data_IF_413635054898
#
_entry.id   IF_413635054898
#
_cell.length_a   1.000
_cell.length_b   1.000
_cell.length_c   1.000
_cell.angle_alpha   90.00
_cell.angle_beta   90.00
_cell.angle_gamma   90.00
#
_symmetry.space_group_name_H-M   'P 1'
#
loop_
_entity.id
_entity.type
_entity.pdbx_description
1 polymer ?
#
# COMPACT_ATOMS: atom_id res chain seq x y z
N UNK A 1 -4.38 4.60 -14.97
CA UNK A 1 -3.85 5.31 -13.94
C UNK A 1 -2.66 3.98 -13.24
N UNK A 2 -3.11 3.21 -12.36
CA UNK A 2 -2.62 2.36 -11.49
C UNK A 2 -0.45 2.14 -12.50
N UNK A 3 -1.01 1.24 -13.39
CA UNK A 3 0.03 0.58 -14.19
C UNK A 3 0.93 1.85 -14.76
N UNK A 4 0.36 3.15 -15.31
CA UNK A 4 1.10 3.93 -15.99
C UNK A 4 2.12 4.89 -14.44
N UNK A 5 1.38 4.72 -13.42
CA UNK A 5 1.89 5.25 -12.07
C UNK A 5 3.26 4.69 -11.62
N UNK A 6 2.69 2.92 -11.41
CA UNK A 6 3.98 2.11 -11.06
C UNK A 6 4.84 2.47 -12.16
N UNK A 7 5.26 2.04 -13.16
CA UNK A 7 5.88 2.24 -14.02
C UNK A 7 6.59 3.61 -14.47
N UNK A 8 5.84 4.49 -14.66
CA UNK A 8 6.96 6.02 -14.33
C UNK A 8 7.23 6.22 -13.29
N UNK A 9 6.81 5.97 -11.99
CA UNK A 9 7.65 6.30 -10.68
C UNK A 9 8.73 5.47 -10.30
N UNK A 10 8.60 3.98 -10.98
CA UNK A 10 9.99 2.61 -10.83
C UNK A 10 10.72 3.00 -11.51
N UNK A 11 10.34 3.32 -12.98
CA UNK A 11 11.75 3.84 -13.80
C UNK A 11 12.64 5.16 -13.52
N UNK A 12 11.76 6.18 -13.20
CA UNK A 12 12.40 7.44 -12.32
C UNK A 12 13.15 7.47 -11.17
N UNK A 13 12.70 6.55 -10.43
CA UNK A 13 13.40 6.04 -9.00
C UNK A 13 14.65 4.82 -8.87
N UNK A 14 14.07 4.41 -10.23
CA UNK A 14 15.06 3.27 -10.38
C UNK A 14 16.69 3.96 -11.04
N UNK A 15 16.35 4.91 -12.45
CA UNK A 15 17.14 6.00 -12.44
C UNK A 15 17.87 6.99 -12.06
N UNK A 16 17.29 7.03 -10.66
CA UNK A 16 18.06 8.00 -9.58
C UNK A 16 18.89 7.10 -9.08
N UNK A 17 18.57 6.06 -8.10
CA UNK A 17 19.72 4.89 -7.54
C UNK A 17 20.51 4.34 -8.67
N UNK A 18 19.97 4.27 -9.82
CA UNK A 18 21.08 4.27 -11.01
C UNK A 18 22.66 5.23 -11.16
N UNK A 19 22.25 6.49 -10.68
CA UNK A 19 23.27 7.39 -10.30
C UNK A 19 23.79 7.35 -8.62
N UNK A 20 23.66 6.35 -8.06
CA UNK A 20 23.95 6.40 -7.00
C UNK A 20 25.31 4.96 -6.95
N UNK A 21 25.53 3.90 -5.65
CA UNK A 21 26.39 2.76 -6.00
C UNK A 21 25.48 1.75 -6.09
N UNK A 22 24.44 2.19 -6.72
CA UNK A 22 23.24 0.71 -7.05
C UNK A 22 23.92 -0.09 -8.04
N UNK A 23 23.92 -1.11 -7.92
CA UNK A 23 24.21 -2.36 -9.14
C UNK A 23 22.81 -2.20 -9.42
N UNK A 24 22.33 -2.15 -11.38
CA UNK A 24 21.61 -1.52 -12.13
C UNK A 24 19.96 -2.86 -11.60
N UNK A 25 20.61 -4.16 -11.23
CA UNK A 25 19.27 -4.77 -10.75
C UNK A 25 19.13 -4.51 -9.05
N UNK A 26 19.72 -3.67 -8.34
CA UNK A 26 19.33 -3.25 -7.30
C UNK A 26 18.35 -2.41 -7.44
N UNK A 27 18.93 -1.13 -8.13
CA UNK A 27 18.25 -0.05 -8.62
C UNK A 27 16.92 -0.44 -9.38
N UNK A 28 16.69 -1.64 -9.84
CA UNK A 28 15.80 -1.84 -10.85
C UNK A 28 14.27 -2.29 -9.46
N UNK A 29 14.57 -3.02 -8.90
CA UNK A 29 14.38 -3.81 -7.56
C UNK A 29 14.03 -2.85 -6.44
N UNK A 30 14.75 -1.57 -6.62
CA UNK A 30 14.89 -0.69 -5.92
C UNK A 30 13.65 0.16 -6.02
N UNK A 31 13.67 0.95 -7.06
CA UNK A 31 12.91 1.97 -7.88
C UNK A 31 11.15 1.52 -7.63
N UNK A 32 11.01 0.03 -8.17
CA UNK A 32 9.67 -0.65 -7.90
C UNK A 32 8.98 -1.14 -6.18
N UNK A 33 10.09 -1.26 -6.20
CA UNK A 33 9.90 -0.96 -4.04
C UNK A 33 9.10 0.65 -3.88
N UNK A 34 9.93 1.33 -4.10
CA UNK A 34 9.62 2.83 -3.88
C UNK A 34 8.85 3.32 -4.28
N UNK A 35 7.93 3.03 -5.59
CA UNK A 35 7.23 3.60 -6.60
C UNK A 35 5.99 2.63 -5.64
N UNK A 36 5.41 2.08 -4.82
CA UNK A 36 4.62 1.48 -3.78
C UNK A 36 4.17 1.95 -3.60
N UNK A 37 2.76 2.39 -2.97
CA UNK A 37 2.09 3.06 -1.78
C UNK A 37 1.60 2.23 -0.68
N UNK A 38 1.79 2.76 0.64
CA UNK A 38 0.93 1.62 1.81
C UNK A 38 -0.83 1.80 1.57
N UNK A 39 -1.33 0.69 0.86
CA UNK A 39 -2.90 0.85 0.80
C UNK A 39 -3.79 1.28 2.03
N UNK A 40 -3.11 0.55 3.37
CA UNK A 40 -3.52 0.96 4.62
C UNK A 40 -3.60 2.63 5.31
N UNK A 41 -2.39 3.11 5.06
CA UNK A 41 -2.25 4.66 5.45
C UNK A 41 -2.80 5.66 4.05
N UNK A 42 -2.95 5.33 2.99
CA UNK A 42 -3.79 5.93 2.28
C UNK A 42 -5.24 5.69 2.09
N UNK A 43 -5.86 4.37 2.26
CA UNK A 43 -7.21 4.21 2.02
C UNK A 43 -7.74 5.06 3.47
N UNK A 44 -6.83 5.25 5.19
CA UNK A 44 -7.30 5.67 6.52
C UNK A 44 -7.07 7.25 5.66
N UNK A 45 -6.14 7.65 5.11
CA UNK A 45 -6.12 9.71 4.96
C UNK A 45 -7.27 9.98 4.23
N UNK A 46 -7.31 8.88 2.84
CA UNK A 46 -8.60 9.05 1.72
C UNK A 46 -10.12 9.33 3.19
N UNK A 47 -10.42 8.72 3.52
CA UNK A 47 -11.37 7.95 4.66
C UNK A 47 -11.38 9.29 5.64
N UNK A 48 -10.21 9.85 6.06
CA UNK A 48 -10.41 11.05 7.09
C UNK A 48 -10.57 12.09 6.11
N UNK A 49 -10.18 12.58 5.07
CA UNK A 49 -10.02 13.34 3.96
C UNK A 49 -11.69 13.46 3.34
N UNK A 50 -12.47 12.62 3.29
CA UNK A 50 -13.94 12.40 2.90
C UNK A 50 -13.61 11.90 1.48
N UNK A 51 -12.75 11.64 0.88
CA UNK A 51 -12.17 11.24 -0.48
C UNK A 51 -12.80 10.45 -1.43
N UNK A 52 -13.75 9.21 -0.26
CA UNK A 52 -14.25 7.72 -0.76
C UNK A 52 -15.42 8.16 -1.83
N UNK A 53 -15.32 9.41 -1.44
CA UNK A 53 -16.78 9.02 -3.03
C UNK A 53 -16.41 9.72 -4.29
N UNK A 54 -15.05 11.19 -3.93
CA UNK A 54 -14.45 11.78 -5.12
C UNK A 54 -14.18 10.75 -6.06
N UNK A 55 -13.83 12.15 -7.23
CA UNK A 55 -13.42 11.22 -8.32
C UNK A 55 -11.52 10.70 -8.11
N UNK A 56 -11.29 11.70 -7.35
CA UNK A 56 -9.67 11.41 -6.80
C UNK A 56 -9.46 10.41 -5.67
N UNK A 57 -10.55 10.14 -5.20
CA UNK A 57 -10.71 8.56 -4.46
C UNK A 57 -10.63 7.81 -5.22
N UNK A 58 -11.74 7.51 -6.20
CA UNK A 58 -11.56 5.65 -6.83
C UNK A 58 -10.87 5.75 -7.41
N UNK A 59 -10.13 6.98 -8.03
CA UNK A 59 -8.69 7.11 -9.09
C UNK A 59 -7.71 6.08 -7.75
N UNK A 60 -7.62 6.61 -6.90
CA UNK A 60 -6.64 6.44 -5.66
C UNK A 60 -7.01 5.12 -5.22
N UNK A 61 -8.09 4.52 -5.23
CA UNK A 61 -8.43 2.98 -4.81
C UNK A 61 -8.11 2.17 -5.97
N UNK A 62 -8.16 2.25 -7.20
CA UNK A 62 -7.60 2.38 -8.07
C UNK A 62 -6.30 1.58 -8.46
N UNK A 63 -5.18 2.76 -8.08
CA UNK A 63 -4.15 2.84 -8.12
C UNK A 63 -3.36 1.69 -7.16
N UNK A 64 -4.22 1.96 -6.12
CA UNK A 64 -3.59 1.04 -4.53
C UNK A 64 -4.11 -0.45 -5.17
N UNK A 65 -5.32 -0.75 -5.55
CA UNK A 65 -5.61 -2.08 -6.25
C UNK A 65 -4.77 -2.59 -6.92
N UNK A 66 -3.99 -1.39 -8.29
CA UNK A 66 -3.34 -2.30 -9.03
C UNK A 66 -1.87 -2.23 -8.74
N UNK A 67 -1.26 -1.92 -7.39
CA UNK A 67 0.04 -1.75 -6.87
C UNK A 67 -0.01 -3.25 -6.14
N UNK A 68 -1.00 -3.39 -5.55
CA UNK A 68 -1.33 -4.98 -4.66
C UNK A 68 -0.88 -6.16 -5.67
N UNK A 69 -1.67 -5.94 -6.58
CA UNK A 69 -1.26 -6.87 -7.51
C UNK A 69 0.02 -7.04 -8.52
N UNK A 70 0.32 -5.66 -8.10
CA UNK A 70 2.13 -5.44 -8.86
C UNK A 70 2.78 -6.17 -7.98
N UNK A 71 2.80 -6.33 -7.23
CA UNK A 71 3.78 -7.07 -6.35
C UNK A 71 4.12 -8.23 -6.62
N UNK A 72 3.12 -9.65 -6.86
CA UNK A 72 3.52 -10.79 -7.33
C UNK A 72 4.35 -10.94 -8.69
N UNK A 73 4.40 -9.92 -9.70
CA UNK A 73 5.03 -9.81 -11.03
C UNK A 73 6.77 -9.31 -10.70
N UNK A 74 6.79 -8.25 -9.37
CA UNK A 74 7.43 -7.84 -8.66
C UNK A 74 8.69 -8.29 -8.28
N UNK A 75 8.07 -9.47 -7.02
CA UNK A 75 8.33 -10.42 -6.60
C UNK A 75 9.04 -11.45 -7.38
N UNK A 76 8.80 -12.04 -8.34
CA UNK A 76 8.90 -12.82 -9.59
C UNK A 76 10.04 -12.47 -10.11
N UNK A 77 10.23 -10.79 -10.56
CA UNK A 77 11.36 -10.30 -11.18
C UNK A 77 12.52 -10.70 -10.76
N UNK A 78 12.30 -10.46 -9.12
CA UNK A 78 13.65 -10.67 -8.05
C UNK A 78 14.72 -11.75 -8.57
N UNK A 79 14.61 -12.58 -8.39
CA UNK A 79 15.34 -14.29 -8.46
C UNK A 79 16.08 -14.12 -10.07
N UNK A 80 14.82 -13.58 -11.16
CA UNK A 80 15.20 -13.47 -12.44
C UNK A 80 16.17 -12.15 -12.65
N UNK A 81 16.23 -11.06 -12.10
CA UNK A 81 17.44 -10.01 -12.16
C UNK A 81 18.87 -10.71 -11.32
N UNK A 82 18.48 -11.36 -10.20
CA UNK A 82 19.63 -11.80 -9.59
C UNK A 82 20.23 -12.84 -10.45
N UNK A 83 20.19 -13.56 -11.49
CA UNK A 83 20.88 -14.38 -12.68
C UNK A 83 21.25 -16.16 -11.36
N UNK A 84 19.41 -15.98 -10.14
CA UNK A 84 19.60 -17.45 -9.12
C UNK A 84 18.09 -17.91 -10.35
N UNK A 85 17.28 -17.25 -10.98
CA UNK A 85 15.95 -18.27 -11.49
C UNK A 85 16.92 -18.71 -12.36
N UNK A 86 16.69 -20.42 -11.14
CA UNK A 86 16.72 -21.81 -11.59
C UNK A 86 16.10 -21.87 -13.54
N UNK A 87 17.16 -22.70 -14.10
CA UNK A 87 17.17 -22.66 -15.29
C UNK A 87 15.86 -23.75 -15.78
N UNK A 88 15.52 -24.43 -15.00
CA UNK A 88 14.41 -25.45 -14.89
C UNK A 88 13.42 -24.62 -13.82
N UNK A 89 12.48 -23.91 -15.18
CA UNK A 89 11.03 -23.27 -14.13
C UNK A 89 10.31 -24.50 -14.21
N UNK A 90 10.24 -25.17 -12.63
CA UNK A 90 9.16 -26.33 -12.46
C UNK A 90 7.81 -25.70 -12.72
N UNK A 91 7.58 -26.06 -13.87
CA UNK A 91 6.27 -26.02 -13.90
C UNK A 91 5.01 -26.97 -12.82
N UNK A 92 5.40 -27.80 -12.32
CA UNK A 92 4.84 -28.66 -11.72
C UNK A 92 4.29 -27.28 -10.51
N UNK A 93 5.89 -27.38 -9.70
CA UNK A 93 5.79 -26.10 -8.67
C UNK A 93 4.67 -24.85 -8.70
N UNK A 94 4.58 -24.43 -10.11
CA UNK A 94 3.91 -22.89 -11.16
C UNK A 94 2.33 -23.81 -10.55
N UNK A 95 2.01 -24.60 -11.18
CA UNK A 95 0.96 -25.34 -11.42
C UNK A 95 0.03 -26.03 -10.31
N UNK A 96 1.13 -26.11 -9.13
CA UNK A 96 0.47 -26.14 -7.91
C UNK A 96 0.07 -25.19 -6.97
N UNK A 97 0.57 -23.95 -7.12
CA UNK A 97 0.75 -22.57 -6.97
C UNK A 97 -0.90 -22.86 -7.19
N UNK A 98 -1.12 -22.61 -8.47
CA UNK A 98 -2.12 -21.64 -9.17
C UNK A 98 -3.37 -22.83 -8.63
N UNK A 99 -3.04 -24.16 -8.85
CA UNK A 99 -4.70 -25.10 -8.69
C UNK A 99 -4.61 -24.83 -6.79
N UNK A 100 -3.41 -24.87 -6.12
CA UNK A 100 -3.84 -24.23 -4.43
C UNK A 100 -4.78 -23.22 -4.57
N UNK A 101 -4.29 -22.08 -5.58
CA UNK A 101 -4.84 -20.78 -5.56
C UNK A 101 -6.55 -20.81 -6.19
N UNK A 102 -6.60 -21.48 -7.11
CA UNK A 102 -8.03 -21.80 -7.29
C UNK A 102 -8.62 -22.62 -6.32
N UNK A 103 -8.00 -23.47 -5.76
CA UNK A 103 -8.46 -24.15 -4.95
C UNK A 103 -9.30 -23.31 -3.85
N UNK A 104 -8.42 -22.92 -3.24
CA UNK A 104 -8.91 -21.35 -1.66
C UNK A 104 -10.59 -20.91 -2.48
N UNK A 105 -9.74 -20.21 -3.66
CA UNK A 105 -11.16 -19.47 -4.58
C UNK A 105 -12.63 -20.68 -4.33
N UNK A 106 -12.12 -21.54 -4.88
CA UNK A 106 -13.23 -22.64 -4.89
C UNK A 106 -13.87 -22.71 -3.80
N UNK A 107 -12.99 -23.33 -2.82
CA UNK A 107 -13.37 -23.98 -1.43
C UNK A 107 -13.82 -22.38 -0.44
N UNK A 108 -13.40 -21.27 -0.50
CA UNK A 108 -13.55 -20.12 -0.26
C UNK A 108 -15.31 -20.20 -0.13
N UNK A 109 -15.71 -19.75 -1.62
CA UNK A 109 -16.91 -19.60 -2.05
C UNK A 109 -17.66 -20.75 -1.21
N UNK A 110 -17.41 -22.20 -1.31
CA UNK A 110 -18.17 -22.98 -1.07
C UNK A 110 -18.36 -23.32 0.14
N UNK A 111 -17.35 -23.22 1.23
CA UNK A 111 -17.15 -23.18 2.49
C UNK A 111 -17.99 -22.30 3.21
N UNK A 112 -17.50 -21.02 3.27
CA UNK A 112 -18.19 -19.74 3.73
C UNK A 112 -19.54 -19.81 4.04
N UNK A 113 -20.03 -20.38 3.32
CA UNK A 113 -21.52 -20.04 3.20
C UNK A 113 -22.29 -21.04 4.56
N UNK A 114 -21.70 -22.25 4.39
CA UNK A 114 -22.40 -23.50 5.70
C UNK A 114 -21.78 -22.88 7.00
N UNK A 115 -20.43 -22.20 6.73
CA UNK A 115 -19.57 -22.32 8.23
C UNK A 115 -20.16 -20.72 8.41
N UNK A 116 -20.09 -19.89 7.76
CA UNK A 116 -21.19 -19.01 8.45
C UNK A 116 -22.45 -18.98 9.15
N UNK A 117 -23.06 -19.61 7.98
CA UNK A 117 -24.76 -20.61 8.44
C UNK A 117 -24.41 -20.83 10.13
N UNK A 118 -23.79 -21.34 10.39
CA UNK A 118 -23.45 -22.55 11.36
C UNK A 118 -23.35 -21.65 12.53
N UNK A 119 -21.88 -20.59 12.16
CA UNK A 119 -22.00 -19.48 13.58
C UNK A 119 -22.72 -18.70 13.89
N UNK A 120 -23.62 -18.00 13.12
CA UNK A 120 -24.56 -17.09 12.80
C UNK A 120 -25.42 -17.75 13.91
N UNK A 121 -26.12 -19.06 13.46
CA UNK A 121 -26.76 -19.98 14.16
C UNK A 121 -27.27 -19.99 15.59
N UNK A 122 -25.51 -19.63 16.33
CA UNK A 122 -25.11 -20.08 17.92
C UNK A 122 -25.52 -18.67 18.51
N UNK A 123 -25.88 -17.63 17.63
CA UNK A 123 -26.32 -16.65 18.60
C UNK A 123 -25.10 -15.66 18.94
N UNK A 124 -23.89 -16.00 19.13
CA UNK A 124 -22.94 -15.72 19.56
C UNK A 124 -22.16 -14.61 19.31
N UNK A 125 -22.42 -13.11 19.25
CA UNK A 125 -21.55 -12.09 18.67
C UNK A 125 -19.57 -12.05 18.73
N UNK A 126 -19.78 -12.86 19.70
CA UNK A 126 -18.02 -12.85 20.22
C UNK A 126 -17.15 -14.09 18.34
N UNK A 127 -18.37 -15.07 18.41
CA UNK A 127 -17.81 -16.37 17.54
C UNK A 127 -17.76 -16.11 16.47
N UNK A 128 -19.16 -15.41 16.12
CA UNK A 128 -19.31 -14.65 14.55
C UNK A 128 -17.60 -13.73 13.95
N UNK A 129 -17.34 -12.64 15.00
CA UNK A 129 -15.75 -12.03 15.23
C UNK A 129 -14.85 -13.07 15.07
N UNK A 130 -14.56 -13.75 15.82
CA UNK A 130 -13.33 -14.56 16.13
C UNK A 130 -13.24 -15.39 14.12
N UNK A 131 -14.47 -15.97 14.49
CA UNK A 131 -14.31 -16.62 12.71
C UNK A 131 -14.23 -15.91 11.72
N UNK A 132 -14.83 -14.09 11.94
CA UNK A 132 -13.90 -13.64 10.71
C UNK A 132 -12.86 -13.28 11.04
N UNK A 133 -12.09 -12.78 11.80
CA UNK A 133 -10.97 -12.41 11.56
C UNK A 133 -9.61 -14.18 11.67
N UNK A 134 -10.48 -15.01 11.83
CA UNK A 134 -9.94 -16.35 11.63
C UNK A 134 -9.60 -16.91 9.85
N UNK A 135 -10.51 -16.32 9.39
CA UNK A 135 -11.00 -16.40 8.17
C UNK A 135 -9.89 -15.33 7.22
N UNK A 136 -9.73 -14.32 7.75
CA UNK A 136 -8.77 -12.92 7.22
C UNK A 136 -7.36 -13.63 7.49
N UNK A 137 -7.24 -14.08 8.31
CA UNK A 137 -5.58 -14.27 9.26
C UNK A 137 -5.59 -16.22 8.48
N UNK A 138 -6.26 -16.75 8.05
CA UNK A 138 -6.13 -18.27 7.87
C UNK A 138 -5.62 -17.96 6.27
N UNK A 139 -6.65 -17.11 5.53
CA UNK A 139 -6.43 -16.68 3.88
C UNK A 139 -4.91 -16.68 3.77
N UNK A 140 -4.20 -15.40 4.81
CA UNK A 140 -3.01 -14.70 4.76
C UNK A 140 -1.89 -15.94 4.83
N UNK A 141 -2.32 -16.71 6.06
CA UNK A 141 -1.28 -17.70 6.12
C UNK A 141 -1.48 -19.33 5.17
N UNK A 142 -2.43 -19.12 4.28
CA UNK A 142 -2.19 -20.26 3.79
C UNK A 142 -1.89 -19.38 2.24
N UNK A 143 -2.14 -18.68 2.50
CA UNK A 143 -1.71 -17.96 1.04
C UNK A 143 0.74 -17.99 1.05
N UNK A 144 0.89 -17.19 2.37
CA UNK A 144 2.37 -17.59 2.89
C UNK A 144 2.58 -18.84 2.81
N UNK A 145 2.22 -20.04 2.78
CA UNK A 145 2.65 -21.33 3.16
C UNK A 145 2.66 -21.94 1.50
N UNK A 146 1.79 -21.34 0.21
CA UNK A 146 2.43 -21.82 -0.89
C UNK A 146 3.45 -20.31 -1.41
N UNK A 147 3.78 -19.96 -0.80
CA UNK A 147 5.17 -19.05 -0.93
C UNK A 147 4.49 -18.09 -1.55
N UNK A 148 3.73 -17.48 -1.47
CA UNK A 148 2.85 -16.32 -2.15
C UNK A 148 2.68 -15.12 -1.06
N UNK A 149 2.12 -13.99 -1.41
CA UNK A 149 2.02 -12.90 -0.63
C UNK A 149 0.47 -13.12 0.03
N UNK A 150 0.97 -12.97 1.45
CA UNK A 150 0.38 -12.66 2.48
C UNK A 150 -1.04 -11.73 2.22
N UNK A 151 -0.61 -10.61 1.69
CA UNK A 151 -2.12 -9.82 0.93
C UNK A 151 -2.72 -10.17 -0.23
N UNK A 152 -2.55 -11.30 -0.81
CA UNK A 152 -3.12 -11.82 -1.64
C UNK A 152 -4.20 -12.49 -1.23
N UNK A 153 -3.67 -13.17 0.17
CA UNK A 153 -4.75 -13.94 0.84
C UNK A 153 -5.77 -13.34 1.50
N UNK A 154 -5.50 -11.89 2.29
CA UNK A 154 -6.49 -11.03 3.09
C UNK A 154 -7.06 -10.46 1.65
N UNK A 155 -6.81 -9.97 0.59
CA UNK A 155 -7.54 -9.75 -0.65
C UNK A 155 -8.39 -10.20 -0.79
N UNK A 156 -7.77 -12.15 -1.00
CA UNK A 156 -8.69 -12.83 -1.79
C UNK A 156 -10.36 -12.95 -0.53
N UNK A 157 -9.58 -12.70 0.80
CA UNK A 157 -10.39 -13.24 1.62
C UNK A 157 -11.70 -11.99 1.56
N UNK A 158 -11.34 -10.80 1.41
CA UNK A 158 -12.02 -9.70 1.45
C UNK A 158 -13.35 -9.63 -0.16
N UNK A 159 -12.77 -10.38 -1.22
CA UNK A 159 -13.45 -10.16 -2.26
C UNK A 159 -14.33 -11.66 -2.04
N UNK A 160 -14.42 -12.65 -1.06
CA UNK A 160 -15.19 -13.68 -1.00
C UNK A 160 -16.24 -13.16 0.29
N UNK A 161 -15.91 -12.43 0.68
CA UNK A 161 -16.36 -11.75 1.92
C UNK A 161 -17.49 -10.91 1.11
N UNK A 162 -17.11 -9.79 0.54
CA UNK A 162 -18.09 -9.12 -0.02
C UNK A 162 -19.32 -10.03 -0.88
N UNK A 163 -19.02 -11.12 -1.24
CA UNK A 163 -20.13 -11.85 -2.11
C UNK A 163 -20.79 -12.33 -1.20
N UNK A 164 -20.50 -12.58 -0.03
CA UNK A 164 -21.44 -13.16 1.25
C UNK A 164 -22.78 -12.56 1.35
N UNK A 165 -23.61 -13.53 1.86
CA UNK A 165 -24.79 -12.75 2.44
C UNK A 165 -24.21 -11.91 3.81
N UNK A 166 -23.60 -12.47 4.57
CA UNK A 166 -22.88 -11.69 5.98
C UNK A 166 -22.20 -10.73 5.83
N UNK A 167 -22.26 -10.59 4.50
CA UNK A 167 -21.31 -8.80 4.19
C UNK A 167 -20.88 -7.95 4.99
N UNK A 168 -21.92 -7.29 5.56
CA UNK A 168 -22.61 -5.93 6.76
C UNK A 168 -21.85 -6.68 8.06
N UNK A 169 -22.40 -8.05 8.01
CA UNK A 169 -22.08 -8.32 9.71
C UNK A 169 -20.65 -8.45 9.66
N UNK A 170 -20.20 -9.13 8.95
CA UNK A 170 -18.41 -9.49 8.65
C UNK A 170 -17.69 -8.05 8.73
N UNK A 171 -18.14 -7.26 7.78
CA UNK A 171 -17.35 -5.60 7.70
C UNK A 171 -17.44 -4.99 9.31
N UNK A 172 -19.03 -5.41 10.42
CA UNK A 172 -18.95 -4.42 11.41
C UNK A 172 -18.27 -5.48 12.23
N UNK A 173 -18.07 -6.43 12.19
CA UNK A 173 -17.39 -7.25 12.80
C UNK A 173 -15.45 -7.06 12.88
N UNK A 174 -15.18 -7.11 12.11
CA UNK A 174 -13.97 -6.63 11.49
C UNK A 174 -13.58 -5.00 11.54
N UNK A 175 -14.23 -3.97 11.75
CA UNK A 175 -13.76 -2.63 11.74
C UNK A 175 -13.63 -1.71 12.89
N UNK A 176 -13.57 -2.34 14.17
CA UNK A 176 -12.97 -2.23 15.73
C UNK A 176 -11.67 -2.43 15.35
N UNK A 177 -11.24 -3.62 14.67
CA UNK A 177 -9.55 -4.42 14.38
C UNK A 177 -9.46 -3.21 13.45
N UNK A 178 -9.43 -2.84 12.54
CA UNK A 178 -8.96 -2.23 11.77
C UNK A 178 -7.93 -1.40 12.10
N UNK A 179 -8.37 -0.09 13.06
CA UNK A 179 -7.71 0.80 13.35
C UNK A 179 -6.54 0.30 14.60
N UNK A 180 -6.84 -0.94 15.51
CA UNK A 180 -6.01 -1.61 16.36
C UNK A 180 -5.26 -2.35 15.56
N UNK A 181 -5.04 -2.96 14.63
CA UNK A 181 -3.90 -2.98 13.71
C UNK A 181 -3.60 -2.43 12.60
N UNK A 182 -3.53 -1.31 11.91
CA UNK A 182 -3.33 -0.17 11.45
C UNK A 182 -1.76 0.61 12.58
N UNK A 183 -2.27 0.37 13.88
CA UNK A 183 -1.77 1.52 15.14
C UNK A 183 -0.22 0.45 15.17
N UNK A 184 -0.72 -1.16 15.24
CA UNK A 184 0.25 -2.26 15.53
C UNK A 184 1.15 -2.59 14.09
N UNK A 185 1.00 -2.21 13.05
CA UNK A 185 1.16 -2.33 11.69
C UNK A 185 2.29 -1.06 12.29
N UNK A 186 1.94 0.36 12.22
CA UNK A 186 2.93 1.39 12.48
C UNK A 186 4.13 1.73 13.60
N UNK A 187 4.05 0.56 14.36
CA UNK A 187 4.80 0.71 15.36
C UNK A 187 5.81 -0.39 15.17
N UNK A 188 5.60 -1.51 14.28
CA UNK A 188 5.77 -2.74 14.08
C UNK A 188 6.92 -2.10 13.04
N UNK A 189 6.32 -1.38 11.82
CA UNK A 189 7.02 -0.54 10.97
C UNK A 189 8.48 0.49 11.71
N UNK A 190 7.98 1.19 12.58
CA UNK A 190 8.65 2.22 13.51
C UNK A 190 9.77 1.14 13.97
N UNK A 191 9.55 0.34 15.30
CA UNK A 191 10.33 -0.99 15.17
C UNK A 191 11.47 -1.68 14.04
N UNK A 192 11.24 -1.47 13.12
CA UNK A 192 11.75 -2.28 11.54
C UNK A 192 13.14 -1.18 11.32
N UNK A 193 12.88 0.16 11.77
CA UNK A 193 14.08 1.35 11.83
C UNK A 193 15.36 1.00 11.81
N UNK A 194 16.41 0.88 11.30
CA UNK A 194 17.72 0.92 11.65
C UNK A 194 18.25 2.29 12.15
N UNK A 195 18.01 2.47 13.38
CA UNK A 195 18.94 3.51 14.11
C UNK A 195 20.13 3.98 13.63
N UNK A 196 21.08 3.10 13.71
CA UNK A 196 22.53 3.36 13.63
C UNK A 196 22.81 3.96 11.68
N UNK A 197 21.97 3.17 10.90
CA UNK A 197 22.36 3.19 9.34
C UNK A 197 21.58 5.21 9.37
N UNK A 198 20.51 5.60 10.02
CA UNK A 198 19.58 6.68 9.92
C UNK A 198 20.87 7.62 10.60
N UNK A 199 21.51 7.30 11.54
CA UNK A 199 22.07 8.13 12.10
C UNK A 199 23.21 8.49 11.22
N UNK A 200 24.12 7.34 10.87
CA UNK A 200 25.21 7.38 9.82
C UNK A 200 25.22 8.42 8.86
N UNK A 201 23.62 8.43 8.40
CA UNK A 201 23.36 8.58 6.66
C UNK A 201 22.60 9.39 6.56
N UNK A 202 22.17 10.45 7.58
CA UNK A 202 21.02 10.84 7.82
C UNK A 202 20.65 12.00 7.02
N UNK A 203 21.89 12.64 6.15
CA UNK A 203 21.64 13.51 4.97
C UNK A 203 21.21 13.01 3.88
N UNK A 204 21.90 11.38 3.49
CA UNK A 204 21.06 10.80 2.53
C UNK A 204 19.56 10.35 2.34
N UNK A 205 19.60 9.94 3.83
CA UNK A 205 18.01 9.51 4.46
C UNK A 205 16.91 10.89 4.15
N UNK A 206 17.49 12.18 4.80
CA UNK A 206 16.35 12.96 3.95
C UNK A 206 16.33 13.10 2.77
N UNK A 207 17.52 13.34 1.94
CA UNK A 207 17.32 13.32 0.36
C UNK A 207 16.60 12.49 0.00
N UNK A 208 16.69 11.26 0.28
CA UNK A 208 15.85 10.06 -0.06
C UNK A 208 14.33 10.49 -0.18
N UNK A 209 14.17 10.55 1.08
CA UNK A 209 12.75 11.00 1.55
C UNK A 209 11.95 12.23 0.81
N UNK A 210 12.82 13.04 0.54
CA UNK A 210 11.96 14.47 -0.09
C UNK A 210 12.13 13.54 -1.33
N UNK A 211 13.23 13.29 -1.74
CA UNK A 211 13.27 12.68 -3.79
C UNK A 211 12.04 12.08 -3.64
N UNK A 212 11.51 10.83 -3.30
CA UNK A 212 10.74 10.02 -2.78
C UNK A 212 9.65 10.90 -3.32
N UNK A 213 8.63 11.36 -2.51
CA UNK A 213 7.71 11.94 -2.05
C UNK A 213 7.62 12.73 -3.10
N UNK A 214 9.00 13.69 -3.99
CA UNK A 214 8.61 14.66 -4.88
C UNK A 214 8.25 14.05 -5.85
N UNK A 215 9.18 13.28 -6.55
CA UNK A 215 8.93 12.02 -7.66
C UNK A 215 7.42 11.95 -7.68
N UNK A 216 7.16 10.82 -6.60
CA UNK A 216 5.52 10.10 -6.84
C UNK A 216 4.78 11.76 -6.70
N UNK A 217 4.72 12.83 -6.01
CA UNK A 217 3.35 13.66 -6.09
C UNK A 217 3.70 14.19 -7.68
N UNK A 218 5.16 14.55 -8.27
CA UNK A 218 5.06 14.79 -9.73
C UNK A 218 4.47 13.57 -10.45
N UNK A 219 4.62 12.15 -10.80
CA UNK A 219 4.28 11.26 -11.32
C UNK A 219 2.53 11.35 -11.11
N UNK A 220 2.27 11.44 -10.03
CA UNK A 220 0.47 11.36 -9.71
C UNK A 220 0.05 12.55 -10.32
N UNK A 221 0.46 13.60 -10.01
CA UNK A 221 -0.41 15.26 -10.12
C UNK A 221 -0.29 15.17 -11.60
N UNK A 222 0.48 14.47 -12.53
CA UNK A 222 0.66 14.70 -13.85
C UNK A 222 -0.32 13.69 -14.35
N UNK A 223 -0.24 12.69 -14.08
CA UNK A 223 -1.31 11.91 -14.30
C UNK A 223 -2.74 11.87 -14.19
N UNK A 224 -2.83 12.71 -12.80
CA UNK A 224 -3.96 13.34 -12.32
C UNK A 224 -4.60 13.85 -13.85
N UNK A 225 -3.90 14.92 -14.00
CA UNK A 225 -3.75 16.22 -14.61
C UNK A 225 -4.18 15.86 -16.32
N UNK A 226 -3.51 14.37 -16.73
CA UNK A 226 -4.21 14.03 -18.32
C UNK A 226 -5.49 13.27 -17.95
N UNK A 227 -5.87 12.81 -16.93
CA UNK A 227 -7.24 11.84 -16.56
C UNK A 227 -8.22 13.10 -16.93
N UNK A 228 -7.93 14.24 -16.16
CA UNK A 228 -9.23 15.38 -16.22
C UNK A 228 -9.76 15.31 -14.49
N UNK A 229 -9.16 14.92 -13.87
CA UNK A 229 -9.33 15.52 -12.56
C UNK A 229 -9.13 16.43 -11.96
N UNK A 230 -10.81 16.99 -11.39
CA UNK A 230 -10.66 18.59 -10.34
C UNK A 230 -9.02 19.08 -10.42
N UNK A 231 -8.81 20.57 -10.45
CA UNK A 231 -7.44 21.10 -9.96
C UNK A 231 -7.39 20.90 -8.29
N UNK A 232 -8.59 21.16 -7.50
CA UNK A 232 -8.62 21.31 -6.15
C UNK A 232 -8.50 19.59 -5.53
N UNK A 233 -8.53 18.31 -6.84
CA UNK A 233 -8.24 16.97 -5.67
C UNK A 233 -6.94 16.60 -6.33
N UNK A 234 -6.86 17.20 -7.49
CA UNK A 234 -5.05 16.58 -7.95
C UNK A 234 -4.20 16.69 -7.16
N UNK A 235 -3.92 17.58 -6.03
CA UNK A 235 -2.66 17.93 -4.96
C UNK A 235 -3.15 16.66 -3.65
N UNK A 236 -4.47 16.50 -3.32
CA UNK A 236 -4.84 15.51 -2.57
C UNK A 236 -4.68 14.32 -3.51
N UNK A 237 -5.26 13.76 -4.24
CA UNK A 237 -4.88 12.57 -4.93
C UNK A 237 -3.46 12.14 -4.80
N UNK A 238 -2.33 13.25 -5.30
CA UNK A 238 -0.84 12.93 -5.15
C UNK A 238 0.10 12.88 -3.94
N UNK A 239 -0.96 13.87 -3.10
CA UNK A 239 0.02 13.82 -1.95
C UNK A 239 -0.41 12.37 -1.05
N UNK A 240 -1.42 11.97 -0.89
CA UNK A 240 -2.10 10.69 -0.54
C UNK A 240 -1.16 9.54 -1.05
N UNK A 241 -1.15 9.25 -1.68
CA UNK A 241 -0.01 7.88 -2.40
C UNK A 241 1.27 8.36 -2.53
N UNK A 242 1.90 9.48 -2.11
CA UNK A 242 3.42 9.80 -2.05
C UNK A 242 4.07 9.19 -1.48
N UNK A 243 3.77 8.36 -0.39
CA UNK A 243 4.70 7.57 0.47
C UNK A 243 4.97 6.26 -0.21
N UNK A 244 5.91 5.69 0.31
CA UNK A 244 6.44 4.22 0.32
C UNK A 244 5.34 3.44 1.01
N UNK A 245 5.50 2.20 0.09
CA UNK A 245 4.34 1.36 0.86
C UNK A 245 4.87 0.24 1.59
N UNK A 246 4.34 -0.51 2.49
CA UNK A 246 4.73 -2.32 2.88
C UNK A 246 5.01 -3.09 2.10
N UNK A 247 5.39 -3.25 0.60
CA UNK A 247 5.35 -4.45 0.11
C UNK A 247 6.71 -4.10 -0.03
N UNK A 248 7.48 -2.77 0.21
CA UNK A 248 8.81 -2.14 -0.26
C UNK A 248 9.79 -3.41 0.71
N UNK A 249 8.87 -3.52 1.40
CA UNK A 249 9.78 -4.64 2.72
C UNK A 249 9.88 -5.82 2.57
N UNK A 250 8.94 -6.34 1.97
CA UNK A 250 9.13 -7.69 1.27
C UNK A 250 9.81 -8.14 -0.29
N UNK A 251 9.62 -6.77 -0.62
CA UNK A 251 10.47 -6.98 -1.73
C UNK A 251 11.95 -6.91 -1.59
N UNK A 252 12.34 -5.69 -0.94
CA UNK A 252 13.81 -5.44 -0.30
C UNK A 252 13.98 -6.49 0.35
N UNK A 253 13.83 -7.23 1.00
CA UNK A 253 13.92 -8.51 1.79
C UNK A 253 14.21 -9.79 1.69
N UNK A 254 13.28 -10.09 -0.05
CA UNK A 254 13.43 -11.13 -1.30
C UNK A 254 14.45 -10.89 -2.32
N UNK A 255 14.93 -9.24 -2.44
CA UNK A 255 16.24 -9.11 -2.83
C UNK A 255 17.69 -9.33 -2.16
N UNK A 256 17.55 -8.74 -0.58
CA UNK A 256 18.34 -8.93 -0.04
C UNK A 256 18.90 -10.34 0.16
N UNK A 257 17.81 -11.55 0.10
CA UNK A 257 18.47 -12.75 0.19
C UNK A 257 18.91 -13.47 -0.80
N UNK A 258 18.45 -12.70 -2.06
CA UNK A 258 19.02 -13.00 -3.59
C UNK A 258 20.64 -12.28 -3.43
N UNK A 259 21.34 -11.31 -2.45
CA UNK A 259 22.24 -10.52 -2.31
C UNK A 259 22.34 -9.49 -3.69
N UNK A 260 21.19 -9.24 -3.98
CA UNK A 260 21.00 -7.85 -4.76
C UNK A 260 21.68 -6.70 -4.21
N UNK A 261 21.12 -6.42 -2.58
CA UNK A 261 21.91 -5.48 -1.87
C UNK A 261 23.29 -5.39 -1.82
N UNK A 262 24.25 -4.21 -1.37
CA UNK A 262 25.01 -4.76 -0.98
C UNK A 262 25.45 -3.78 -0.03
N UNK A 263 25.94 -3.57 1.47
CA UNK A 263 26.14 -2.84 2.73
C UNK A 263 24.88 -2.39 3.31
N UNK A 264 24.78 -1.14 3.31
CA UNK A 264 23.63 -0.69 4.09
C UNK A 264 22.49 -0.25 2.96
N UNK A 265 22.59 -0.53 1.83
CA UNK A 265 21.59 -0.34 0.83
C UNK A 265 19.94 -0.84 1.14
N UNK A 266 20.06 -1.99 1.85
CA UNK A 266 18.45 -2.36 2.11
C UNK A 266 17.86 -1.48 3.04
N UNK A 267 19.17 -1.05 4.19
CA UNK A 267 18.36 -0.27 5.48
C UNK A 267 18.37 1.06 5.09
N UNK A 268 19.17 1.82 3.99
CA UNK A 268 18.97 2.75 3.34
C UNK A 268 17.34 2.98 2.84
N UNK A 269 16.96 2.34 2.04
CA UNK A 269 16.15 2.52 1.50
C UNK A 269 14.60 1.58 2.45
N UNK A 270 14.92 1.00 3.15
CA UNK A 270 13.98 0.55 4.23
C UNK A 270 13.48 1.51 5.67
N UNK A 271 14.80 2.83 5.95
CA UNK A 271 14.24 3.74 6.21
C UNK A 271 13.77 5.02 5.97
N UNK A 272 14.07 5.06 4.57
CA UNK A 272 13.66 6.20 3.39
C UNK A 272 12.10 6.04 3.27
N UNK A 273 11.44 4.38 3.34
CA UNK A 273 10.12 4.13 2.79
C UNK A 273 9.36 4.59 4.48
N UNK A 274 10.14 3.57 5.80
CA UNK A 274 9.40 3.73 6.57
C UNK A 274 8.98 5.76 7.00
N UNK A 275 10.33 6.83 7.32
CA UNK A 275 10.43 7.70 6.84
C UNK A 275 9.00 8.73 6.15
N UNK A 276 9.26 8.32 4.94
CA UNK A 276 8.07 8.75 4.20
C UNK A 276 6.05 8.76 4.13
N UNK A 277 6.30 7.36 5.03
CA UNK A 277 5.10 7.06 5.56
C UNK A 277 4.88 8.14 7.14
N UNK A 278 5.84 8.12 7.53
CA UNK A 278 5.39 9.30 8.48
C UNK A 278 4.94 11.03 8.59
N UNK A 279 6.25 11.36 7.21
CA UNK A 279 5.93 12.56 6.78
C UNK A 279 4.83 13.10 6.29
N UNK A 280 4.17 11.89 5.62
CA UNK A 280 3.23 11.93 4.66
C UNK A 280 1.59 12.81 5.29
N UNK A 281 1.38 12.55 6.81
CA UNK A 281 -0.19 13.12 6.96
C UNK A 281 0.51 14.36 7.20
N UNK A 282 2.21 14.80 7.69
CA UNK A 282 2.25 16.18 7.60
C UNK A 282 2.10 16.60 6.52
N UNK A 283 2.85 16.48 5.51
CA UNK A 283 2.67 16.66 3.72
C UNK A 283 1.27 17.46 3.73
N UNK A 284 -0.14 15.97 3.89
CA UNK A 284 -1.42 16.41 3.79
C UNK A 284 -1.93 17.19 4.93
N UNK A 285 -1.72 17.71 5.53
CA UNK A 285 -2.20 19.38 6.30
C UNK A 285 -1.61 20.27 5.45
N UNK A 286 0.04 20.14 5.04
CA UNK A 286 0.42 21.12 4.25
C UNK A 286 -0.37 21.43 2.95
N UNK A 287 -0.86 20.65 2.09
CA UNK A 287 -1.58 20.76 1.57
C UNK A 287 -3.10 21.14 1.56
N UNK A 288 -3.26 20.72 2.46
CA UNK A 288 -4.81 21.68 2.75
C UNK A 288 -4.87 22.46 3.29
N UNK A 289 -3.68 23.17 3.92
CA UNK A 289 -3.72 24.87 4.27
C UNK A 289 -3.10 25.81 3.12
N UNK A 290 -2.53 24.71 1.71
CA UNK A 290 -2.54 25.39 0.71
C UNK A 290 -3.62 26.09 -0.57
N UNK A 291 -4.42 24.42 -0.30
CA UNK A 291 -5.59 24.40 -0.79
C UNK A 291 -6.40 25.47 -0.49
N UNK A 292 -6.68 25.20 1.06
CA UNK A 292 -8.08 26.54 1.59
C UNK A 292 -7.24 27.80 1.57
N UNK A 293 -5.93 28.21 1.10
CA UNK A 293 -5.39 29.70 0.79
C UNK A 293 -5.70 30.04 -0.95
N UNK A 294 -6.22 29.21 -1.53
CA UNK A 294 -6.27 29.03 -2.70
C UNK A 294 -7.76 29.04 -3.59
N UNK A 295 -8.61 28.52 -2.48
CA UNK A 295 -9.74 28.48 -3.08
C UNK A 295 -11.05 28.60 -1.77
N UNK A 296 -10.28 29.52 -0.70
CA UNK A 296 -10.97 29.77 0.23
C UNK A 296 -10.09 31.33 0.16
N UNK A 297 -10.46 32.76 -0.43
CA UNK A 297 -10.09 33.66 0.14
C UNK A 297 -10.04 33.94 1.14
N UNK A 298 -9.14 35.32 1.85
CA UNK A 298 -9.54 35.71 3.33
C UNK A 298 -11.11 35.47 3.05
N UNK A 299 -11.40 34.69 4.63
CA UNK A 299 -12.61 35.02 4.99
C UNK A 299 -13.12 36.32 5.29
N UNK A 300 -13.83 36.71 4.45
CA UNK A 300 -14.65 38.36 4.52
C UNK A 300 -14.88 38.57 5.65
N UNK A 301 -13.97 38.89 6.84
CA UNK A 301 -14.91 39.56 8.06
C UNK A 301 -15.92 40.35 8.04
N UNK A 302 -17.06 40.46 7.40
CA UNK A 302 -17.83 41.50 6.69
C UNK A 302 -19.33 40.66 7.40
N UNK A 303 -19.32 40.51 8.61
CA UNK A 303 -20.69 40.21 9.05
C UNK A 303 -20.80 41.67 10.13
N UNK A 304 -20.87 42.55 9.50
CA UNK A 304 -21.07 43.51 10.15
C UNK A 304 -22.83 43.71 10.49
N UNK A 305 -22.77 44.04 12.08
CA UNK A 305 -23.57 44.03 12.85
C UNK A 305 -24.97 44.74 11.99
N UNK A 306 -26.46 44.03 11.53
CA UNK A 306 -27.25 44.79 11.26
C UNK A 306 -27.84 45.31 12.27
N UNK A 307 -27.70 46.78 12.53
CA UNK A 307 -28.67 47.77 12.86
C UNK A 307 -29.90 47.71 12.76
N UNK A 308 -30.89 47.70 13.22
CA UNK A 308 -32.00 48.48 12.77
C UNK A 308 -32.19 49.07 13.92
N UNK A 309 -32.49 50.73 13.47
CA UNK A 309 -33.29 51.78 13.86
C UNK A 309 -32.87 51.81 15.31
#
# INVERSE_FOLDING_TARGET
>A
VGAAQVLLSAALLAGLLMLTDFAWQAAVVGGIGLAMSSTAMALQLMREKGMNRSESGQLGFSVLLFQDLAVIPALALVPLLAGSADENFDWMKIGMKVLAFVGMLIGGRYLLRPVFRFIAASGVREVFTAATLLLVLGSALFMDALGLSMALGTFIAGVLLAESEYRHELETAIDPFKGLLLGLFFISVGMSLNLGVLYTHLLWVVISVVVLVAVKILVLYLLARLYGVRSSERMQFAGVLSQGGEFAFVLFSTASSQRLFQGDQMALLLVTVTLSMMTTPLLMKLVDKWLSRQFNGPEEEDEKPWVND
#
